data_IF_900680072376
#
_entry.id   IF_900680072376
#
_cell.length_a   1.000
_cell.length_b   1.000
_cell.length_c   1.000
_cell.angle_alpha   90.00
_cell.angle_beta   90.00
_cell.angle_gamma   90.00
#
_symmetry.space_group_name_H-M   'P 1'
#
loop_
_entity.id
_entity.type
_entity.pdbx_description
1 polymer ?
#
# COMPACT_ATOMS: atom_id res chain seq x y z
N UNK A 1 -6.65 11.37 -12.41
CA UNK A 1 -7.08 10.04 -11.44
C UNK A 1 -7.50 9.17 -12.73
N UNK A 2 -6.56 7.68 -12.64
CA UNK A 2 -6.99 6.85 -13.85
C UNK A 2 -8.25 6.08 -13.80
N UNK A 3 -8.24 5.47 -12.58
CA UNK A 3 -9.68 4.48 -12.06
C UNK A 3 -9.67 4.86 -10.76
N UNK A 4 -10.43 3.96 -10.06
CA UNK A 4 -10.68 3.28 -8.92
C UNK A 4 -9.88 2.17 -8.40
N UNK A 5 -9.15 2.05 -8.13
CA UNK A 5 -8.32 0.31 -7.73
C UNK A 5 -8.93 -0.34 -6.86
N UNK A 6 -9.56 0.02 -5.88
CA UNK A 6 -10.39 -0.22 -4.74
C UNK A 6 -11.38 0.36 -3.78
N UNK A 7 -12.70 -0.75 -4.10
CA UNK A 7 -13.82 0.20 -3.28
C UNK A 7 -13.69 -0.97 -1.97
N UNK A 8 -13.84 0.15 -1.13
CA UNK A 8 -14.57 -0.74 0.08
C UNK A 8 -15.96 -1.75 0.34
N UNK A 9 -16.35 -2.45 0.92
CA UNK A 9 -17.02 -2.97 0.99
C UNK A 9 -18.68 -2.63 0.81
N UNK A 10 -18.61 -1.14 1.74
CA UNK A 10 -19.61 -0.04 1.79
C UNK A 10 -19.40 0.77 0.66
N UNK A 11 -18.93 0.34 -0.51
CA UNK A 11 -18.61 1.08 -1.51
C UNK A 11 -18.16 2.42 -2.12
N UNK A 12 -17.49 2.67 -0.82
CA UNK A 12 -16.45 3.83 -1.05
C UNK A 12 -15.31 3.63 -1.62
N UNK A 13 -14.82 4.48 -2.30
CA UNK A 13 -13.44 4.29 -2.82
C UNK A 13 -12.09 4.26 -2.29
N UNK A 14 -11.54 2.87 -1.53
CA UNK A 14 -10.58 3.04 -0.62
C UNK A 14 -9.22 3.30 -1.17
N UNK A 15 -8.46 2.97 -2.81
CA UNK A 15 -7.95 3.28 -3.66
C UNK A 15 -8.04 4.15 -4.91
N UNK A 16 -7.57 4.78 -5.15
CA UNK A 16 -7.34 5.38 -6.32
C UNK A 16 -6.39 5.06 -7.18
N UNK A 17 -5.99 4.95 -8.77
CA UNK A 17 -4.91 4.40 -9.28
C UNK A 17 -4.84 5.85 -10.24
N UNK A 18 -3.51 6.33 -10.07
CA UNK A 18 -3.28 7.72 -10.57
C UNK A 18 -2.27 7.63 -11.70
N UNK A 19 -2.12 8.67 -12.62
CA UNK A 19 -0.86 8.94 -13.94
C UNK A 19 0.18 8.88 -13.01
N UNK A 20 1.53 8.56 -13.90
CA UNK A 20 2.99 8.36 -13.25
C UNK A 20 2.99 10.07 -13.42
N UNK A 21 2.40 10.76 -13.69
CA UNK A 21 2.97 12.41 -13.94
C UNK A 21 2.05 13.22 -13.74
N UNK A 22 2.01 14.36 -13.69
CA UNK A 22 1.11 15.25 -13.29
C UNK A 22 1.11 16.33 -14.84
N UNK A 23 -0.21 16.94 -15.17
CA UNK A 23 -0.36 17.47 -16.39
C UNK A 23 0.93 18.45 -16.66
N UNK A 24 1.51 19.06 -15.55
CA UNK A 24 2.75 19.67 -16.21
C UNK A 24 4.28 18.49 -16.54
N UNK A 25 4.17 17.29 -16.29
CA UNK A 25 5.03 16.37 -16.43
C UNK A 25 5.94 15.84 -15.36
N UNK A 26 5.73 16.97 -13.93
CA UNK A 26 5.80 16.42 -12.34
C UNK A 26 5.42 14.85 -12.18
N UNK A 27 6.50 13.80 -12.00
CA UNK A 27 6.42 12.73 -11.45
C UNK A 27 5.34 12.83 -9.96
N UNK A 28 4.25 12.17 -10.34
CA UNK A 28 3.84 11.82 -9.02
C UNK A 28 4.31 10.90 -8.34
N UNK A 29 4.02 11.07 -6.76
CA UNK A 29 5.16 10.45 -6.02
C UNK A 29 4.30 9.08 -5.36
N UNK A 30 3.23 8.36 -6.38
CA UNK A 30 2.97 6.81 -6.09
C UNK A 30 1.90 6.79 -7.28
N UNK A 31 1.50 5.41 -7.94
CA UNK A 31 0.33 4.88 -8.47
C UNK A 31 -0.39 4.65 -8.08
N UNK A 32 -0.77 4.32 -6.71
CA UNK A 32 -1.41 3.71 -5.72
C UNK A 32 -2.05 4.59 -4.69
N UNK A 33 -2.77 5.30 -4.47
CA UNK A 33 -2.92 6.46 -3.37
C UNK A 33 -4.59 6.21 -2.84
N UNK A 34 -4.27 5.74 -1.21
CA UNK A 34 -4.89 5.40 -0.33
C UNK A 34 -6.02 6.95 0.18
N UNK A 35 -7.40 6.74 -0.51
CA UNK A 35 -8.17 7.52 -0.13
C UNK A 35 -9.12 7.30 0.81
N UNK A 36 -9.27 6.18 1.61
CA UNK A 36 -10.51 6.17 2.58
C UNK A 36 -10.19 6.62 3.72
N UNK A 37 -10.95 7.42 4.45
CA UNK A 37 -10.58 8.74 5.52
C UNK A 37 -9.73 7.78 6.31
N UNK A 38 -10.71 6.73 7.15
CA UNK A 38 -10.73 5.50 8.47
C UNK A 38 -9.22 5.32 7.80
N UNK A 39 -9.17 4.67 6.61
CA UNK A 39 -7.73 3.74 6.36
C UNK A 39 -6.95 4.33 6.99
N UNK A 40 -6.85 5.92 6.20
CA UNK A 40 -5.62 6.87 6.06
C UNK A 40 -5.22 7.20 7.49
N UNK A 41 -6.35 7.28 8.14
CA UNK A 41 -6.23 7.65 9.40
C UNK A 41 -5.48 6.55 10.83
N UNK A 42 -6.10 5.43 10.54
CA UNK A 42 -5.68 3.97 11.30
C UNK A 42 -4.49 3.95 10.51
N UNK A 43 -3.63 3.72 9.59
CA UNK A 43 -2.77 3.89 9.29
C UNK A 43 -1.42 4.86 9.46
N UNK A 44 -1.55 5.62 9.64
CA UNK A 44 -1.02 7.08 10.08
C UNK A 44 -1.11 7.02 11.67
N UNK A 45 -1.65 6.41 12.31
CA UNK A 45 -1.60 6.01 13.72
C UNK A 45 -0.01 4.62 13.88
N UNK A 46 -0.36 3.86 12.86
CA UNK A 46 0.65 2.64 12.81
C UNK A 46 1.79 3.26 12.73
N UNK A 47 1.80 4.38 11.73
CA UNK A 47 3.31 4.79 11.31
C UNK A 47 4.20 5.75 12.45
N UNK A 48 2.93 6.55 13.52
CA UNK A 48 3.41 7.24 14.12
C UNK A 48 3.94 6.32 15.54
N UNK A 49 3.36 5.66 15.78
CA UNK A 49 3.45 3.90 17.04
C UNK A 49 4.88 3.45 16.31
N UNK A 50 5.58 3.49 14.96
CA UNK A 50 6.93 3.23 14.87
C UNK A 50 7.21 1.93 13.87
N UNK A 51 5.62 1.81 13.46
CA UNK A 51 5.53 0.34 13.19
C UNK A 51 6.48 0.52 11.87
N UNK A 52 6.72 0.99 11.01
CA UNK A 52 8.17 1.52 9.69
C UNK A 52 8.94 1.18 9.84
N UNK A 53 10.05 1.41 11.19
CA UNK A 53 11.03 0.92 11.74
C UNK A 53 11.51 -0.03 12.13
N UNK A 54 10.44 -1.08 12.99
CA UNK A 54 10.38 -2.38 12.83
C UNK A 54 10.42 -3.18 11.87
N UNK A 55 9.18 -2.65 10.70
CA UNK A 55 9.24 -3.03 9.41
C UNK A 55 10.45 -3.85 8.44
N UNK A 56 11.11 -2.49 8.85
CA UNK A 56 12.29 -2.19 7.96
C UNK A 56 13.42 -2.91 8.53
N UNK A 57 13.56 -3.04 9.85
CA UNK A 57 14.55 -3.75 10.74
C UNK A 57 14.41 -4.96 10.17
N UNK A 58 13.34 -5.86 9.78
CA UNK A 58 12.89 -7.10 10.09
C UNK A 58 13.34 -7.40 8.03
N UNK A 59 13.07 -6.73 7.23
CA UNK A 59 13.75 -6.49 5.57
C UNK A 59 14.98 -6.68 5.88
N UNK A 60 15.65 -6.45 7.12
CA UNK A 60 17.59 -6.62 7.40
C UNK A 60 17.86 -8.41 7.10
N UNK A 61 16.48 -9.00 8.06
CA UNK A 61 16.77 -10.28 9.18
C UNK A 61 15.91 -11.38 8.37
N UNK A 62 15.31 -10.96 7.60
CA UNK A 62 14.24 -12.24 7.35
C UNK A 62 14.29 -12.06 5.82
N UNK A 63 15.62 -12.89 4.76
CA UNK A 63 15.60 -13.26 3.12
C UNK A 63 14.01 -13.10 2.66
N UNK A 64 13.49 -13.90 2.96
CA UNK A 64 12.04 -14.09 2.29
C UNK A 64 11.28 -13.16 1.81
N UNK A 65 10.90 -12.13 3.53
CA UNK A 65 10.25 -11.11 3.18
C UNK A 65 10.76 -9.93 2.76
N UNK A 66 12.46 -10.05 2.41
CA UNK A 66 12.86 -9.15 1.79
C UNK A 66 12.90 -9.78 -0.10
N UNK A 67 12.79 -10.71 -0.24
CA UNK A 67 12.52 -11.38 -1.77
C UNK A 67 11.14 -10.73 -2.08
N UNK A 68 10.17 -11.11 -1.45
CA UNK A 68 9.11 -11.16 -1.97
C UNK A 68 8.62 -9.04 -1.91
N UNK A 69 8.95 -8.62 -1.12
CA UNK A 69 8.83 -7.15 -1.51
C UNK A 69 9.86 -6.62 -1.98
N UNK A 70 10.91 -7.38 -2.85
CA UNK A 70 11.43 -6.94 -3.72
C UNK A 70 10.88 -7.11 -5.29
N UNK A 71 9.95 -8.46 -5.48
CA UNK A 71 8.74 -8.72 -6.26
C UNK A 71 8.02 -7.81 -6.25
N UNK A 72 7.15 -6.96 -5.22
CA UNK A 72 6.02 -6.27 -5.17
C UNK A 72 6.85 -4.96 -5.79
N UNK A 73 8.28 -4.90 -5.35
CA UNK A 73 8.63 -3.14 -6.15
C UNK A 73 8.87 -3.59 -7.70
N UNK A 74 9.31 -4.43 -8.06
CA UNK A 74 9.34 -4.87 -9.09
C UNK A 74 7.95 -4.89 -10.52
N UNK A 75 7.03 -5.46 -9.85
CA UNK A 75 5.56 -5.51 -10.42
C UNK A 75 5.11 -3.94 -10.43
N UNK A 76 5.49 -3.30 -9.10
CA UNK A 76 4.92 -2.00 -9.32
C UNK A 76 5.77 -1.32 -10.53
N UNK A 77 6.80 -1.29 -10.34
CA UNK A 77 7.45 -0.34 -11.64
C UNK A 77 6.83 -1.13 -13.03
N UNK A 78 6.67 -2.23 -13.37
CA UNK A 78 5.82 -2.32 -14.34
C UNK A 78 4.62 -2.07 -14.86
N UNK A 79 4.17 -2.00 -14.06
CA UNK A 79 2.81 -1.53 -14.11
C UNK A 79 2.77 -0.18 -14.10
N UNK A 80 3.55 0.69 -13.41
CA UNK A 80 3.96 2.28 -13.80
C UNK A 80 4.30 2.44 -15.24
N UNK A 81 5.72 1.70 -15.52
CA UNK A 81 6.44 1.80 -16.71
C UNK A 81 5.34 1.86 -17.85
N UNK A 82 4.95 1.26 -17.99
CA UNK A 82 3.37 0.27 -19.16
C UNK A 82 2.49 1.45 -18.99
N UNK A 83 2.49 2.56 -18.13
CA UNK A 83 1.76 3.75 -18.01
C UNK A 83 2.23 4.87 -18.83
N UNK A 84 3.36 5.40 -18.13
CA UNK A 84 4.19 5.87 -18.44
C UNK A 84 5.44 6.06 -17.82
N UNK A 85 6.57 5.53 -18.31
CA UNK A 85 8.02 5.97 -17.42
C UNK A 85 8.26 7.18 -16.94
N UNK A 86 8.82 6.34 -15.81
CA UNK A 86 9.32 7.92 -14.86
C UNK A 86 11.23 7.90 -15.64
N UNK A 87 11.86 6.59 -15.90
CA UNK A 87 13.17 6.57 -16.39
C UNK A 87 13.67 6.40 -14.59
N UNK A 88 13.64 6.34 -13.18
CA UNK A 88 13.32 5.98 -11.99
C UNK A 88 13.75 4.28 -11.55
N UNK A 89 14.24 4.04 -11.61
CA UNK A 89 13.82 2.39 -10.32
C UNK A 89 13.70 2.93 -8.91
N UNK A 90 12.99 4.07 -8.69
CA UNK A 90 12.55 4.54 -7.42
C UNK A 90 10.69 4.06 -7.94
N UNK A 91 10.47 3.06 -6.90
CA UNK A 91 8.79 3.05 -6.74
C UNK A 91 7.82 4.06 -5.76
N UNK A 92 7.72 3.20 -4.83
CA UNK A 92 6.97 4.18 -3.44
C UNK A 92 7.32 3.36 -2.19
N UNK A 93 6.57 3.72 -1.49
CA UNK A 93 6.65 3.42 0.40
C UNK A 93 7.60 3.12 0.75
N UNK A 94 9.05 3.14 -0.27
CA UNK A 94 10.59 2.72 0.65
C UNK A 94 11.08 1.50 -0.17
N UNK A 95 10.09 0.76 -0.92
CA UNK A 95 10.26 -0.52 -1.82
C UNK A 95 11.97 0.24 -2.41
N UNK A 96 12.75 -1.37 -2.19
CA UNK A 96 12.38 -2.76 -1.80
C UNK A 96 13.37 -2.87 -0.36
N UNK A 97 13.99 -1.85 -0.11
CA UNK A 97 14.83 -2.26 1.24
C UNK A 97 14.70 -1.53 2.34
N UNK A 98 13.41 -0.37 2.83
CA UNK A 98 12.92 -0.10 3.50
C UNK A 98 11.70 0.33 4.09
N UNK A 99 10.93 0.67 4.46
CA UNK A 99 9.04 0.92 4.70
C UNK A 99 9.60 2.65 5.30
N UNK A 100 9.32 3.50 4.40
CA UNK A 100 8.67 4.76 4.34
C UNK A 100 7.56 5.67 4.32
N UNK A 101 6.43 4.86 4.39
CA UNK A 101 5.09 5.29 3.85
C UNK A 101 4.28 3.87 3.77
N UNK A 102 3.35 3.44 5.31
CA UNK A 102 2.87 2.44 4.76
C UNK A 102 1.19 2.69 4.19
N UNK A 103 0.94 4.42 3.92
CA UNK A 103 -0.28 4.44 3.22
C UNK A 103 -0.21 3.63 1.63
N UNK A 104 0.93 3.81 1.20
CA UNK A 104 1.35 3.57 -0.56
C UNK A 104 1.12 2.28 -0.30
N UNK A 105 2.08 1.60 0.72
CA UNK A 105 2.19 -0.01 0.91
C UNK A 105 0.60 -0.84 0.67
N UNK A 106 -0.15 -0.18 1.85
CA UNK A 106 -1.60 -0.74 2.32
C UNK A 106 -2.55 -0.59 0.75
N UNK A 107 -2.17 0.99 -0.21
CA UNK A 107 -3.27 1.01 -1.10
C UNK A 107 -2.49 -0.02 -2.28
N UNK A 108 -1.40 -0.50 -2.14
CA UNK A 108 -0.66 -1.59 -3.35
C UNK A 108 -1.35 -2.64 -3.29
N UNK A 109 -1.67 -3.40 -1.84
CA UNK A 109 -2.34 -4.43 -1.58
C UNK A 109 -3.88 -4.29 -1.86
N UNK A 110 -4.12 -3.07 -1.22
CA UNK A 110 -5.43 -3.12 -1.86
C UNK A 110 -5.88 -3.26 -2.86
N UNK A 111 -5.60 -2.62 -3.83
CA UNK A 111 -5.36 -2.30 -5.20
C UNK A 111 -5.21 -3.85 -5.62
N UNK A 112 -4.24 -4.53 -5.72
CA UNK A 112 -3.60 -5.85 -6.30
C UNK A 112 -4.03 -6.97 -5.81
N UNK A 113 -4.57 -7.05 -4.38
CA UNK A 113 -4.85 -8.33 -3.76
C UNK A 113 -3.95 -8.72 -2.62
N UNK A 114 -4.00 -9.63 -1.78
CA UNK A 114 -3.17 -10.29 -0.71
C UNK A 114 -2.44 -10.89 -1.51
N UNK A 115 -0.84 -10.88 -0.60
CA UNK A 115 -0.07 -11.57 -1.06
C UNK A 115 0.57 -11.02 -2.36
N UNK A 116 0.67 -9.47 -2.77
CA UNK A 116 1.20 -8.83 -3.64
C UNK A 116 1.86 -7.84 -3.07
N UNK A 117 1.65 -7.50 -1.55
CA UNK A 117 2.94 -6.33 -0.66
C UNK A 117 2.33 -6.94 0.59
N UNK A 118 3.81 -7.65 0.92
CA UNK A 118 3.85 -8.49 2.23
C UNK A 118 3.95 -7.62 3.32
N UNK A 119 4.39 -6.52 3.47
CA UNK A 119 4.34 -5.42 4.37
C UNK A 119 2.96 -4.61 4.65
N UNK A 120 2.26 -4.44 3.00
CA UNK A 120 0.87 -3.75 3.10
C UNK A 120 -0.02 -4.86 3.77
N UNK A 121 0.18 -5.84 3.14
CA UNK A 121 -0.80 -7.55 3.98
C UNK A 121 -0.99 -7.36 5.43
N UNK A 122 0.30 -7.26 6.01
CA UNK A 122 0.61 -7.19 7.29
C UNK A 122 -0.14 -5.70 8.03
N UNK A 123 0.04 -5.06 7.54
CA UNK A 123 -0.84 -3.59 7.75
C UNK A 123 -2.37 -3.72 7.57
N UNK A 124 -2.54 -4.38 7.00
CA UNK A 124 -4.10 -5.06 6.32
C UNK A 124 -4.13 -5.83 7.87
N UNK A 125 -3.76 -6.31 7.82
CA UNK A 125 -4.12 -8.11 8.89
C UNK A 125 -3.68 -7.30 10.28
N UNK A 126 -3.39 -6.05 10.25
CA UNK A 126 -3.43 -5.60 12.27
C UNK A 126 -4.54 -4.85 12.07
N UNK A 127 -4.91 -4.06 11.13
CA UNK A 127 -5.82 -3.23 11.34
C UNK A 127 -7.47 -3.39 11.47
N UNK A 128 -7.45 -5.09 10.20
CA UNK A 128 -8.70 -5.76 10.19
C UNK A 128 -8.55 -6.71 11.14
N UNK A 129 -8.12 -6.31 12.46
CA UNK A 129 -7.99 -7.56 13.79
C UNK A 129 -8.42 -6.58 15.13
N UNK A 130 -8.08 -4.56 14.58
CA UNK A 130 -8.71 -3.88 15.73
C UNK A 130 -9.51 -4.00 16.43
N UNK A 131 -9.95 -4.48 17.64
CA UNK A 131 -11.31 -4.17 17.96
C UNK A 131 -11.51 -2.49 18.43
N UNK A 132 -10.48 -1.84 18.09
CA UNK A 132 -11.07 -0.16 18.25
C UNK A 132 -11.59 0.57 16.85
N UNK A 133 -11.14 -0.25 15.85
CA UNK A 133 -11.62 0.36 14.35
C UNK A 133 -12.81 -0.39 14.05
N UNK A 134 -12.53 -1.21 14.05
CA UNK A 134 -14.13 -2.58 13.92
C UNK A 134 -14.49 -2.71 12.21
N UNK A 135 -13.44 -2.32 11.56
CA UNK A 135 -13.68 -2.37 9.74
C UNK A 135 -13.96 -3.26 9.17
N UNK A 136 -14.16 -4.00 9.49
CA UNK A 136 -14.68 -5.53 8.92
C UNK A 136 -16.19 -4.77 9.14
N UNK A 137 -16.92 -5.20 10.32
CA UNK A 137 -18.01 -4.83 10.92
C UNK A 137 -18.91 -3.29 10.23
N UNK A 138 -17.94 -2.26 10.29
CA UNK A 138 -18.56 -1.36 9.25
C UNK A 138 -18.00 -1.43 8.13
N UNK A 139 -18.02 -2.47 6.99
CA UNK A 139 -17.73 -2.71 5.83
C UNK A 139 -16.34 -1.80 4.68
N UNK A 140 -15.57 -1.96 5.44
CA UNK A 140 -14.03 -1.46 5.33
C UNK A 140 -13.07 -2.13 4.68
N UNK A 141 -13.17 -3.20 5.27
CA UNK A 141 -11.74 -4.22 4.73
C UNK A 141 -13.49 -5.99 4.91
N UNK A 142 -13.13 -6.39 3.84
CA UNK A 142 -13.79 -7.74 4.24
C UNK A 142 -13.46 -7.84 5.24
N UNK A 143 -14.25 -9.15 5.78
CA UNK A 143 -13.60 -10.33 6.68
C UNK A 143 -13.30 -11.47 6.42
N UNK A 144 -12.07 -11.43 7.00
CA UNK A 144 -11.07 -12.75 6.50
C UNK A 144 -10.28 -12.75 5.53
N UNK A 145 -10.36 -11.21 4.78
CA UNK A 145 -9.41 -11.37 3.80
C UNK A 145 -8.08 -11.43 3.87
N UNK A 146 -7.67 -10.57 5.33
CA UNK A 146 -6.65 -10.12 6.06
C UNK A 146 -5.85 -10.76 6.81
N UNK A 147 -6.74 -11.52 7.77
CA UNK A 147 -6.45 -12.29 8.41
C UNK A 147 -5.24 -13.38 8.43
#
# INVERSE_FOLDING_TARGET
>A
MLAIAYRCPNGEPGVVKTAPKLPDGTPFPTLYYLTHPVLTAATSRLESAGLMRQMTDRLRQDPDLAAAYRQAHESYLAERDAIEPLGTTVSAGGMPDRVKCLHVLVAHSLAKGRGVNPIGDEVLAILSTDPHLELTKVGILAPGQWE
#
